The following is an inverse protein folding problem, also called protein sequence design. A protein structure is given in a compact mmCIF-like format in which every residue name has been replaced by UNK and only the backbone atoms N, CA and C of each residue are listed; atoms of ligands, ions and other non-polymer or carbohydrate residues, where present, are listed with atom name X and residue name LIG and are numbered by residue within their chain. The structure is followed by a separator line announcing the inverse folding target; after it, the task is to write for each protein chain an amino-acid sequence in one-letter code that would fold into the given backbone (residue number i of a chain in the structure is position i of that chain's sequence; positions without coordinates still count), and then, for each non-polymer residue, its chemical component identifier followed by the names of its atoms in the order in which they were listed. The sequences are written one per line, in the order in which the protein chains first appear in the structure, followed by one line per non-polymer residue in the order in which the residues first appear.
data_IF_954162989161
#
_entry.id   IF_954162989161
#
_cell.length_a   1.000
_cell.length_b   1.000
_cell.length_c   1.000
_cell.angle_alpha   90.00
_cell.angle_beta   90.00
_cell.angle_gamma   90.00
#
_symmetry.space_group_name_H-M   'P 1'
#
loop_
_entity.id
_entity.type
_entity.pdbx_description
1 polymer ?
#
# COMPACT_ATOMS: atom_id res chain seq x y z
N UNK A 1 17.98 6.13 -20.99
CA UNK A 1 17.31 5.01 -20.49
C UNK A 1 18.92 4.11 -20.60
N UNK A 2 19.20 3.35 -19.29
CA UNK A 2 20.48 3.00 -19.07
C UNK A 2 20.30 1.50 -19.99
N UNK A 3 22.04 1.64 -20.42
CA UNK A 3 22.26 -0.19 -21.08
C UNK A 3 21.83 -0.96 -20.46
N UNK A 4 22.16 -2.01 -20.89
CA UNK A 4 22.14 -3.34 -20.05
C UNK A 4 23.71 -3.46 -18.96
N UNK A 5 24.53 -2.87 -19.61
CA UNK A 5 26.08 -2.83 -18.90
C UNK A 5 25.83 -2.27 -17.78
N UNK A 6 25.65 -0.99 -18.28
CA UNK A 6 25.35 0.17 -16.84
C UNK A 6 24.29 -0.20 -15.90
N UNK A 7 23.20 -1.08 -16.37
CA UNK A 7 21.96 -1.47 -15.00
C UNK A 7 23.12 -2.48 -14.58
N UNK A 8 24.01 -3.11 -14.74
CA UNK A 8 24.66 -4.35 -14.45
C UNK A 8 25.66 -3.84 -13.90
N UNK A 9 26.27 -3.05 -13.47
CA UNK A 9 27.47 -1.97 -12.98
C UNK A 9 26.84 -1.08 -11.78
N UNK A 10 25.45 -0.52 -11.96
CA UNK A 10 24.68 -0.19 -11.22
C UNK A 10 24.32 -1.24 -9.61
N UNK A 11 23.49 -2.93 -10.29
CA UNK A 11 23.61 -3.37 -9.59
C UNK A 11 24.43 -4.33 -8.32
N UNK A 12 25.91 -4.60 -8.94
CA UNK A 12 27.23 -4.57 -8.37
C UNK A 12 27.39 -3.40 -6.68
N UNK A 13 27.68 -2.27 -8.06
CA UNK A 13 27.87 -1.47 -7.25
C UNK A 13 26.85 -1.34 -5.75
N UNK A 14 25.56 -1.13 -6.04
CA UNK A 14 24.66 -1.29 -4.66
C UNK A 14 24.55 -2.04 -3.75
N UNK A 15 24.90 -3.72 -4.84
CA UNK A 15 24.51 -4.66 -3.74
C UNK A 15 26.32 -4.99 -2.84
N UNK A 16 27.25 -4.26 -3.60
CA UNK A 16 28.27 -4.01 -2.44
C UNK A 16 27.95 -3.37 -1.56
N UNK A 17 27.67 -1.82 -1.63
CA UNK A 17 28.11 -1.08 -0.97
C UNK A 17 26.63 -1.42 0.36
N UNK A 18 25.47 -2.02 0.28
CA UNK A 18 24.48 -2.81 0.81
C UNK A 18 24.72 -4.20 1.72
N UNK A 19 25.87 -4.46 1.01
CA UNK A 19 26.21 -5.79 2.35
C UNK A 19 24.89 -7.27 1.61
N UNK A 20 24.06 -6.97 -0.15
CA UNK A 20 22.92 -7.55 -0.28
C UNK A 20 23.62 -8.94 -1.41
N UNK A 21 23.50 -10.11 -0.54
CA UNK A 21 24.21 -11.33 -1.45
C UNK A 21 23.23 -11.76 -2.51
N UNK A 22 24.01 -12.64 -3.33
CA UNK A 22 22.75 -13.26 -4.45
C UNK A 22 21.70 -13.80 -3.50
N UNK A 23 22.62 -14.75 -2.10
CA UNK A 23 21.48 -15.61 -1.96
C UNK A 23 20.24 -14.96 -1.26
N UNK A 24 20.74 -13.65 -0.78
CA UNK A 24 19.57 -13.16 -0.53
C UNK A 24 17.91 -12.69 -1.79
N UNK A 25 19.03 -12.09 -2.68
CA UNK A 25 17.83 -11.67 -3.92
C UNK A 25 17.56 -13.21 -4.69
N UNK A 26 18.04 -14.11 -4.92
CA UNK A 26 17.17 -15.80 -4.90
C UNK A 26 16.29 -16.42 -3.70
N UNK A 27 16.25 -15.78 -2.63
CA UNK A 27 15.46 -16.22 -1.89
C UNK A 27 14.04 -15.34 -1.44
N UNK A 28 14.54 -14.02 -1.76
CA UNK A 28 13.55 -13.15 -1.31
C UNK A 28 12.27 -12.36 -3.13
N UNK A 29 13.15 -13.14 -4.25
CA UNK A 29 12.93 -12.61 -5.45
C UNK A 29 12.75 -13.60 -6.14
N UNK A 30 11.87 -13.88 -7.78
CA UNK A 30 12.10 -14.39 -8.37
C UNK A 30 12.92 -15.16 -9.32
N UNK A 31 14.06 -14.33 -9.03
CA UNK A 31 15.50 -14.36 -9.43
C UNK A 31 16.18 -15.89 -9.21
N UNK A 32 17.19 -16.68 -9.49
CA UNK A 32 17.58 -17.61 -9.32
C UNK A 32 18.80 -17.36 -8.50
N UNK A 33 18.90 -18.15 -7.19
CA UNK A 33 20.03 -17.77 -6.51
C UNK A 33 21.37 -18.00 -8.04
N UNK A 34 21.33 -18.96 -8.88
CA UNK A 34 22.41 -18.91 -9.65
C UNK A 34 22.40 -17.80 -10.67
N UNK A 35 21.43 -17.52 -11.17
CA UNK A 35 21.39 -16.41 -12.29
C UNK A 35 22.09 -15.07 -11.33
N UNK A 36 20.92 -14.57 -10.02
CA UNK A 36 21.60 -13.69 -9.39
C UNK A 36 23.20 -13.43 -8.83
N UNK A 37 23.84 -14.72 -8.88
CA UNK A 37 25.36 -14.68 -8.87
C UNK A 37 26.34 -14.60 -9.53
N UNK A 38 25.47 -15.11 -10.76
CA UNK A 38 26.20 -15.02 -12.00
C UNK A 38 26.53 -13.58 -12.77
N UNK A 39 25.22 -12.73 -12.33
CA UNK A 39 24.87 -11.17 -12.31
C UNK A 39 26.00 -10.44 -11.92
N UNK A 40 26.16 -11.03 -10.47
CA UNK A 40 27.19 -10.50 -9.20
C UNK A 40 28.66 -10.39 -9.79
N UNK A 41 28.61 -11.42 -9.98
CA UNK A 41 29.83 -11.93 -10.57
C UNK A 41 30.78 -11.58 -11.74
N UNK A 42 29.69 -10.37 -13.05
CA UNK A 42 29.68 -10.37 -14.02
C UNK A 42 29.97 -11.80 -15.40
N UNK A 43 29.63 -12.70 -14.85
CA UNK A 43 29.49 -13.67 -15.60
C UNK A 43 28.70 -14.26 -16.70
N UNK A 44 27.77 -13.07 -16.69
CA UNK A 44 26.79 -13.34 -17.42
C UNK A 44 26.89 -11.75 -17.97
N UNK A 45 27.45 -12.19 -19.75
CA UNK A 45 27.61 -11.09 -19.96
C UNK A 45 25.83 -10.34 -20.77
N UNK A 46 25.13 -10.79 -21.30
CA UNK A 46 23.84 -10.37 -21.18
C UNK A 46 22.32 -11.10 -20.83
N UNK A 47 22.58 -10.25 -19.23
CA UNK A 47 21.24 -10.60 -18.48
C UNK A 47 20.10 -9.72 -19.22
N UNK A 48 18.97 -10.88 -19.07
CA UNK A 48 17.34 -9.91 -19.99
C UNK A 48 17.23 -9.04 -18.60
N UNK A 49 16.82 -8.14 -19.70
CA UNK A 49 16.12 -6.75 -18.92
C UNK A 49 15.45 -7.21 -18.10
N UNK A 50 14.05 -7.75 -17.77
CA UNK A 50 13.36 -8.41 -17.21
C UNK A 50 14.14 -8.57 -15.43
N UNK A 51 15.27 -9.99 -15.82
CA UNK A 51 16.01 -10.11 -14.47
C UNK A 51 16.24 -9.01 -13.27
N UNK A 52 17.21 -8.35 -14.55
CA UNK A 52 17.94 -6.84 -13.93
C UNK A 52 17.22 -6.24 -13.14
N UNK A 53 15.65 -6.06 -13.80
CA UNK A 53 14.77 -5.00 -12.90
C UNK A 53 13.92 -5.34 -12.16
N UNK A 54 14.08 -6.71 -12.02
CA UNK A 54 13.40 -7.41 -10.77
C UNK A 54 14.59 -7.70 -9.35
N UNK A 55 15.74 -7.27 -9.84
CA UNK A 55 17.08 -7.50 -8.63
C UNK A 55 16.72 -6.01 -8.74
N UNK A 56 16.99 -4.93 -9.37
CA UNK A 56 16.91 -3.14 -9.03
C UNK A 56 15.85 -2.76 -7.77
N UNK A 57 14.54 -3.51 -8.22
CA UNK A 57 13.44 -3.12 -7.62
C UNK A 57 13.60 -3.62 -6.32
N UNK A 58 13.88 -5.01 -5.66
CA UNK A 58 14.63 -5.64 -4.49
C UNK A 58 15.69 -4.64 -4.19
N UNK A 59 16.92 -4.08 -4.63
CA UNK A 59 17.32 -3.59 -4.18
C UNK A 59 16.75 -2.47 -3.41
N UNK A 60 15.86 -1.68 -4.21
CA UNK A 60 15.52 -0.02 -3.84
C UNK A 60 14.53 -0.62 -2.61
N UNK A 61 13.65 -1.49 -2.53
CA UNK A 61 12.95 -2.23 -1.39
C UNK A 61 13.80 -2.39 -0.35
N UNK A 62 14.45 -2.74 -0.09
CA UNK A 62 15.51 -3.04 0.59
C UNK A 62 16.72 -1.79 1.23
N UNK A 63 16.78 -1.19 0.64
CA UNK A 63 17.58 0.32 0.62
C UNK A 63 16.46 1.83 1.35
N UNK A 64 15.38 1.52 0.59
CA UNK A 64 14.33 2.82 0.84
C UNK A 64 13.40 2.32 2.23
N UNK A 65 13.29 0.62 2.38
CA UNK A 65 12.53 0.44 3.25
C UNK A 65 13.06 0.35 4.53
N UNK A 66 14.03 0.37 4.77
CA UNK A 66 15.28 0.20 5.51
C UNK A 66 15.17 2.49 6.18
N UNK A 67 15.00 3.29 4.91
CA UNK A 67 15.12 4.22 5.32
C UNK A 67 13.56 4.77 5.89
N UNK A 68 12.77 4.00 5.34
CA UNK A 68 11.45 4.52 5.95
C UNK A 68 10.61 4.60 7.12
N UNK A 69 11.71 3.77 8.21
CA UNK A 69 11.13 3.99 9.94
C UNK A 69 11.04 5.68 10.23
N UNK A 70 10.96 6.66 9.36
CA UNK A 70 10.30 7.85 9.83
C UNK A 70 9.61 7.66 10.60
N UNK A 71 9.14 7.90 11.63
CA UNK A 71 8.31 7.40 12.42
C UNK A 71 8.25 9.47 13.12
N UNK A 72 7.21 10.28 12.36
CA UNK A 72 6.78 11.14 12.06
C UNK A 72 6.69 11.40 12.98
N UNK A 73 7.49 12.31 13.84
CA UNK A 73 6.61 13.23 15.28
C UNK A 73 5.54 13.70 14.91
N UNK A 74 4.22 13.34 16.16
CA UNK A 74 3.19 13.10 15.51
C UNK A 74 2.84 14.95 15.45
N UNK A 75 3.56 15.80 15.78
CA UNK A 75 3.53 16.90 15.97
C UNK A 75 3.44 17.44 13.81
N UNK A 76 4.41 16.80 13.68
CA UNK A 76 4.72 17.17 11.84
C UNK A 76 3.27 16.47 11.07
N UNK A 77 2.99 15.40 11.29
CA UNK A 77 2.31 14.58 10.88
C UNK A 77 1.05 15.14 11.53
N UNK A 78 0.71 16.40 12.27
CA UNK A 78 -0.76 16.82 12.47
C UNK A 78 -0.39 17.92 11.89
N UNK A 79 0.59 19.43 11.34
CA UNK A 79 0.89 19.96 10.85
C UNK A 79 0.65 20.01 9.61
N UNK A 80 0.89 18.67 8.95
CA UNK A 80 0.67 18.25 7.39
C UNK A 80 -0.61 17.86 7.17
N UNK A 81 -1.01 17.01 7.96
CA UNK A 81 -2.45 17.12 7.76
C UNK A 81 -3.65 18.45 7.67
N UNK A 82 -3.47 19.48 9.06
CA UNK A 82 -3.93 20.09 8.74
C UNK A 82 -3.54 21.42 7.82
N UNK A 83 -2.45 21.38 7.01
CA UNK A 83 -1.64 22.04 6.03
C UNK A 83 -2.70 21.59 4.62
N UNK A 84 -2.58 20.62 4.43
CA UNK A 84 -3.85 19.29 3.78
C UNK A 84 -5.00 19.74 3.67
N UNK A 85 -5.65 19.98 4.40
CA UNK A 85 -6.95 20.07 5.12
C UNK A 85 -6.81 21.36 4.70
N UNK A 86 -6.26 22.50 4.83
CA UNK A 86 -6.33 24.16 4.18
C UNK A 86 -6.16 24.21 2.70
N UNK A 87 -5.52 23.13 2.21
CA UNK A 87 -5.89 23.42 0.54
C UNK A 87 -6.86 22.58 -0.09
N UNK A 88 -7.17 21.39 0.83
CA UNK A 88 -8.64 20.96 -0.11
C UNK A 88 -9.77 22.10 0.55
N UNK A 89 -10.05 22.40 1.14
CA UNK A 89 -11.38 23.84 1.41
C UNK A 89 -10.73 25.05 0.51
N UNK A 90 -9.36 25.55 0.66
CA UNK A 90 -9.83 26.71 -0.91
C UNK A 90 -9.27 26.29 -1.75
N UNK A 91 -9.57 25.42 -2.63
CA UNK A 91 -9.83 24.79 -4.13
C UNK A 91 -10.53 23.64 -3.93
N UNK A 92 -12.04 24.23 -4.12
CA UNK A 92 -13.24 23.85 -5.06
C UNK A 92 -12.17 23.48 -6.24
N UNK A 93 -11.83 22.38 -7.20
CA UNK A 93 -11.61 22.23 -7.97
C UNK A 93 -12.69 22.80 -9.24
N UNK A 94 -12.55 23.98 -9.58
CA UNK A 94 -13.62 24.30 -10.87
C UNK A 94 -14.13 23.20 -11.80
N UNK A 95 -15.01 22.56 -12.20
CA UNK A 95 -15.87 21.69 -12.89
C UNK A 95 -14.93 21.53 -14.35
N UNK A 96 -13.55 20.46 -14.30
CA UNK A 96 -13.14 20.32 -15.91
C UNK A 96 -14.07 20.12 -16.41
N UNK A 97 -14.54 21.22 -17.53
CA UNK A 97 -15.37 20.07 -18.56
C UNK A 97 -14.65 19.08 -19.06
N UNK A 98 -15.62 18.10 -18.89
CA UNK A 98 -14.75 16.10 -19.14
C UNK A 98 -14.90 16.48 -20.87
N UNK A 99 -15.60 17.19 -21.36
CA UNK A 99 -15.78 17.27 -22.40
C UNK A 99 -14.76 17.59 -23.35
N UNK A 100 -13.78 18.66 -22.69
CA UNK A 100 -13.05 19.46 -22.95
C UNK A 100 -11.57 19.30 -23.14
N UNK A 101 -11.57 18.30 -22.48
CA UNK A 101 -10.38 17.52 -22.34
C UNK A 101 -10.18 16.70 -23.12
N UNK A 102 -8.19 16.53 -23.94
CA UNK A 102 -7.67 15.52 -24.41
C UNK A 102 -7.91 14.08 -24.21
N UNK A 103 -8.05 13.44 -25.14
CA UNK A 103 -8.47 11.93 -24.99
C UNK A 103 -7.41 11.16 -23.96
N UNK A 104 -6.38 11.35 -23.50
CA UNK A 104 -5.28 11.43 -23.09
C UNK A 104 -5.97 11.71 -21.47
N UNK A 105 -5.84 12.90 -20.75
CA UNK A 105 -6.36 13.32 -20.39
C UNK A 105 -7.98 12.72 -19.10
N UNK A 106 -8.67 12.19 -20.71
CA UNK A 106 -9.92 11.21 -20.10
C UNK A 106 -10.03 10.26 -19.34
N UNK A 107 -8.14 9.74 -20.16
CA UNK A 107 -8.19 8.30 -20.02
C UNK A 107 -7.41 8.21 -18.29
N UNK A 108 -6.46 9.30 -17.69
CA UNK A 108 -6.36 9.40 -16.49
C UNK A 108 -7.44 9.56 -15.43
N UNK A 109 -8.06 10.81 -16.19
CA UNK A 109 -9.11 11.35 -15.23
C UNK A 109 -10.36 9.85 -14.68
N UNK A 110 -10.40 8.98 -15.45
CA UNK A 110 -11.35 7.91 -15.71
C UNK A 110 -10.51 6.86 -14.47
N UNK A 111 -9.21 6.57 -14.56
CA UNK A 111 -8.48 6.38 -13.98
C UNK A 111 -8.17 6.49 -12.27
N UNK A 112 -8.30 7.54 -12.15
CA UNK A 112 -8.20 8.40 -10.94
C UNK A 112 -9.84 7.93 -10.01
N UNK A 113 -10.64 8.60 -10.75
CA UNK A 113 -11.90 8.32 -10.42
C UNK A 113 -12.29 6.79 -10.14
N UNK A 114 -11.63 5.66 -10.90
CA UNK A 114 -11.90 4.64 -10.37
C UNK A 114 -11.07 3.97 -9.27
N UNK A 115 -9.94 4.70 -9.28
CA UNK A 115 -9.25 4.11 -7.86
C UNK A 115 -9.85 5.07 -6.87
N UNK A 116 -10.20 6.10 -6.57
CA UNK A 116 -10.79 6.48 -5.53
C UNK A 116 -12.39 5.47 -5.46
N UNK A 117 -12.83 4.92 -6.30
CA UNK A 117 -14.16 4.20 -6.00
C UNK A 117 -13.56 2.74 -4.89
N UNK A 118 -12.27 1.87 -5.61
CA UNK A 118 -12.35 1.22 -4.98
C UNK A 118 -11.52 1.28 -3.65
N UNK A 119 -10.97 2.44 -3.74
CA UNK A 119 -10.24 2.81 -2.28
C UNK A 119 -11.99 3.31 -1.18
N UNK A 120 -12.49 3.26 -1.44
CA UNK A 120 -14.00 3.56 -1.10
C UNK A 120 -14.50 2.09 -0.80
N UNK A 121 -14.73 1.72 -1.39
CA UNK A 121 -15.31 0.28 -1.40
C UNK A 121 -14.36 -0.78 0.15
N UNK A 122 -12.90 -0.67 -0.09
CA UNK A 122 -11.98 -1.49 1.30
C UNK A 122 -12.29 -0.48 2.13
N UNK A 123 -12.82 0.94 2.16
CA UNK A 123 -13.02 1.33 3.55
C UNK A 123 -14.50 1.27 4.08
N UNK A 124 -15.70 0.79 3.19
CA UNK A 124 -17.39 0.24 3.17
C UNK A 124 -17.08 -1.10 4.22
N UNK A 125 -16.14 -2.05 3.28
CA UNK A 125 -15.88 -3.27 4.23
C UNK A 125 -15.25 -3.24 5.31
N UNK A 126 -14.23 -2.20 5.64
CA UNK A 126 -13.65 -2.24 7.08
C UNK A 126 -14.88 -1.72 8.30
N UNK A 127 -15.69 -0.89 7.44
CA UNK A 127 -16.26 -0.25 8.31
C UNK A 127 -18.08 -1.70 9.11
N UNK A 128 -18.35 -2.54 7.56
CA UNK A 128 -18.96 -3.45 7.67
C UNK A 128 -18.26 -4.18 8.73
N UNK A 129 -16.60 -4.33 8.87
CA UNK A 129 -16.38 -5.29 9.35
C UNK A 129 -16.51 -5.10 11.07
N UNK A 130 -16.00 -3.85 11.05
CA UNK A 130 -16.10 -3.18 12.23
C UNK A 130 -17.44 -3.36 13.01
N UNK A 131 -18.77 -3.31 12.32
CA UNK A 131 -19.89 -3.29 12.61
C UNK A 131 -20.31 -4.60 13.17
N UNK A 132 -19.64 -5.71 12.48
CA UNK A 132 -20.06 -7.14 12.80
C UNK A 132 -19.54 -7.22 14.01
N UNK A 133 -18.08 -6.86 14.36
CA UNK A 133 -17.63 -6.84 15.81
C UNK A 133 -18.47 -6.51 16.67
N UNK A 134 -18.80 -5.14 16.81
CA UNK A 134 -19.35 -4.25 17.80
C UNK A 134 -21.23 -4.72 17.89
N UNK A 135 -21.81 -5.89 16.74
CA UNK A 135 -22.87 -6.67 16.66
C UNK A 135 -22.90 -7.60 18.03
N UNK A 136 -21.47 -8.16 17.63
CA UNK A 136 -21.28 -9.89 18.11
C UNK A 136 -21.09 -9.31 19.72
N UNK A 137 -20.11 -8.11 20.31
CA UNK A 137 -20.30 -7.99 21.46
C UNK A 137 -21.41 -7.44 22.18
N UNK A 138 -22.27 -7.27 21.48
CA UNK A 138 -23.81 -6.69 22.30
C UNK A 138 -24.31 -7.80 22.19
N UNK A 139 -24.19 -8.62 21.26
CA UNK A 139 -25.84 -9.85 22.16
C UNK A 139 -24.56 -10.62 23.23
N UNK A 140 -23.37 -10.82 23.73
CA UNK A 140 -22.67 -11.34 24.35
C UNK A 140 -22.82 -10.41 25.73
N UNK A 141 -23.25 -9.27 25.35
CA UNK A 141 -23.38 -8.49 26.57
C UNK A 141 -24.88 -8.45 26.93
N UNK A 142 -26.05 -8.96 26.08
CA UNK A 142 -27.04 -9.30 26.35
C UNK A 142 -27.06 -10.66 27.36
N UNK A 143 -26.47 -11.52 26.66
CA UNK A 143 -26.66 -12.75 27.54
C UNK A 143 -26.11 -12.73 28.73
N UNK A 144 -24.83 -11.90 28.92
CA UNK A 144 -24.68 -12.28 30.02
C UNK A 144 -25.46 -11.11 30.59
N UNK A 145 -26.13 -10.22 30.83
CA UNK A 145 -26.79 -8.87 31.48
C UNK A 145 -27.87 -9.87 31.68
N UNK A 146 -28.65 -10.89 30.68
CA UNK A 146 -30.25 -11.37 31.04
C UNK A 146 -31.11 -10.86 31.07
N UNK A 147 -31.34 -10.05 30.09
CA UNK A 147 -31.86 -8.97 29.82
C UNK A 147 -33.28 -9.31 29.02
N UNK A 148 -32.46 -10.89 28.25
CA UNK A 148 -33.71 -11.25 27.42
C UNK A 148 -35.17 -11.42 28.52
N UNK A 149 -35.12 -12.18 29.25
CA UNK A 149 -35.57 -12.98 30.21
C UNK A 149 -36.41 -11.93 31.74
N UNK A 150 -35.44 -10.73 31.95
CA UNK A 150 -36.14 -9.64 32.57
C UNK A 150 -37.43 -8.78 31.46
N UNK A 151 -37.01 -9.06 30.45
CA UNK A 151 -37.69 -7.73 29.67
C UNK A 151 -39.31 -8.90 29.57
N UNK A 152 -38.89 -10.19 28.78
CA UNK A 152 -39.86 -11.08 28.63
C UNK A 152 -40.86 -11.16 30.11
N UNK A 153 -40.19 -10.91 31.20
CA UNK A 153 -41.20 -11.63 32.28
C UNK A 153 -41.83 -10.29 32.61
N UNK A 154 -41.32 -9.09 32.43
CA UNK A 154 -41.83 -7.62 32.43
C UNK A 154 -43.19 -7.18 31.23
N UNK A 155 -43.07 -7.77 30.53
CA UNK A 155 -43.82 -8.06 29.11
C UNK A 155 -45.22 -8.49 29.23
N UNK A 156 -44.77 -9.82 30.25
CA UNK A 156 -46.03 -10.96 30.42
C UNK A 156 -46.85 -10.61 31.81
N UNK A 157 -45.81 -9.70 32.75
CA UNK A 157 -46.72 -8.96 33.84
C UNK A 157 -47.93 -7.49 33.49
N UNK A 158 -47.73 -7.43 32.27
CA UNK A 158 -48.57 -6.17 31.52
C UNK A 158 -49.61 -6.35 30.81
N UNK A 159 -49.99 -7.72 30.54
CA UNK A 159 -51.04 -8.23 29.61
C UNK A 159 -51.77 -9.41 30.88
#
# INVERSE_FOLDING_TARGET
MLTIEEKIDLVISLCEKHDITAYEIGKETSVSKSAARNILNKTQSNPKNKTLNIILEYIEEKIVGSQAQIELKPEIAEEHRNAAKRNFETHIPQEVDFDSLSIENKLKTIYFQNQKILAMDDKLEQVAQALSILLLDTDAIKDKLGIEDEVKNQLKNNF
#
